data_IF_755120086318
#
_entry.id   IF_755120086318
#
_cell.length_a   1.000
_cell.length_b   1.000
_cell.length_c   1.000
_cell.angle_alpha   90.00
_cell.angle_beta   90.00
_cell.angle_gamma   90.00
#
_symmetry.space_group_name_H-M   'P 1'
#
loop_
_entity.id
_entity.type
_entity.pdbx_description
1 polymer ?
#
# COMPACT_ATOMS: atom_id res chain seq x y z
N UNK A 1 35.46 -21.93 -0.20
CA UNK A 1 35.02 -21.76 -1.29
C UNK A 1 33.76 -21.10 -0.23
N UNK A 2 32.88 -19.45 -0.72
CA UNK A 2 32.25 -18.90 -0.07
C UNK A 2 30.82 -18.77 -0.61
N UNK A 3 29.92 -18.98 0.28
CA UNK A 3 28.45 -18.90 -0.67
C UNK A 3 27.44 -17.95 0.64
N UNK A 4 26.95 -17.29 -0.62
CA UNK A 4 25.91 -15.95 -0.33
C UNK A 4 24.69 -16.25 -0.81
N UNK A 5 23.62 -15.95 0.13
CA UNK A 5 22.02 -15.72 -0.24
C UNK A 5 22.00 -14.28 -0.56
N UNK A 6 21.08 -14.33 -1.47
CA UNK A 6 20.57 -12.98 -1.56
C UNK A 6 18.93 -13.21 -2.23
N UNK A 7 18.10 -12.36 -1.22
CA UNK A 7 16.41 -12.19 -1.68
C UNK A 7 15.74 -11.27 -1.39
N UNK A 8 14.67 -10.66 -2.21
CA UNK A 8 13.86 -9.49 -2.05
C UNK A 8 12.07 -10.20 -2.07
N UNK A 9 11.27 -9.19 -0.99
CA UNK A 9 10.23 -9.10 -0.91
C UNK A 9 9.89 -10.90 -0.07
N UNK A 10 9.34 -12.06 -0.55
CA UNK A 10 9.77 -13.08 0.10
C UNK A 10 10.49 -13.85 -0.08
N UNK A 11 11.56 -14.00 -0.71
CA UNK A 11 13.16 -14.00 -0.74
C UNK A 11 13.74 -13.40 0.32
N UNK A 12 13.79 -11.98 0.71
CA UNK A 12 13.74 -11.31 1.65
C UNK A 12 13.58 -11.66 3.01
N UNK A 13 12.05 -12.19 3.44
CA UNK A 13 11.80 -13.49 4.01
C UNK A 13 12.61 -14.46 4.20
N UNK A 14 12.66 -15.37 3.46
CA UNK A 14 13.56 -16.77 3.40
C UNK A 14 15.44 -16.49 4.06
N UNK A 15 15.87 -15.24 3.77
CA UNK A 15 16.61 -14.70 3.73
C UNK A 15 16.99 -14.57 5.46
N UNK A 16 16.07 -13.56 5.71
CA UNK A 16 15.87 -13.75 7.37
C UNK A 16 15.10 -14.65 8.29
N UNK A 17 14.83 -16.20 7.57
CA UNK A 17 14.74 -17.16 8.23
C UNK A 17 16.16 -17.84 8.08
N UNK A 18 16.68 -17.66 6.45
CA UNK A 18 18.18 -18.60 6.85
C UNK A 18 18.91 -18.02 8.14
N UNK A 19 18.84 -16.65 8.09
CA UNK A 19 20.08 -15.87 9.42
C UNK A 19 19.47 -16.55 10.73
N UNK A 20 18.27 -16.52 10.95
CA UNK A 20 17.76 -17.11 12.00
C UNK A 20 17.65 -18.57 12.53
N UNK A 21 17.52 -19.32 11.69
CA UNK A 21 17.16 -20.88 11.73
C UNK A 21 18.23 -21.75 11.36
N UNK A 22 19.36 -21.12 10.33
CA UNK A 22 20.33 -21.87 9.88
C UNK A 22 21.61 -21.21 9.50
N UNK A 23 21.96 -20.06 10.41
CA UNK A 23 22.94 -19.49 10.51
C UNK A 23 24.19 -19.57 9.38
N UNK A 24 24.78 -20.99 9.42
CA UNK A 24 25.72 -21.56 8.94
C UNK A 24 25.54 -21.68 7.41
N UNK A 25 24.54 -21.98 6.81
CA UNK A 25 24.59 -22.78 5.92
C UNK A 25 24.93 -21.46 4.46
N UNK A 26 25.46 -20.46 5.04
CA UNK A 26 26.06 -18.80 3.93
C UNK A 26 26.76 -18.22 4.83
N UNK A 27 27.55 -17.91 4.16
CA UNK A 27 28.76 -16.96 4.72
C UNK A 27 28.13 -15.51 4.68
N UNK A 28 27.02 -15.06 4.05
CA UNK A 28 26.60 -13.88 4.32
C UNK A 28 25.12 -14.07 3.36
N UNK A 29 24.43 -13.22 4.01
CA UNK A 29 22.50 -12.86 3.74
C UNK A 29 22.36 -11.61 3.59
N UNK A 30 21.79 -11.15 2.56
CA UNK A 30 21.29 -10.01 2.03
C UNK A 30 19.84 -10.09 1.77
N UNK A 31 18.43 -9.59 2.64
CA UNK A 31 17.46 -9.67 2.52
C UNK A 31 16.77 -8.28 2.45
N UNK A 32 16.50 -8.52 1.08
CA UNK A 32 15.86 -7.09 0.32
C UNK A 32 14.37 -6.72 0.82
N UNK A 33 13.69 -5.69 1.01
CA UNK A 33 12.67 -6.02 1.59
C UNK A 33 11.52 -6.85 1.99
N UNK A 34 11.93 -7.42 3.23
CA UNK A 34 11.90 -8.68 3.50
C UNK A 34 10.32 -8.65 4.24
N UNK A 35 9.10 -9.66 3.30
CA UNK A 35 7.89 -9.70 3.67
C UNK A 35 7.83 -10.35 5.04
N UNK A 36 7.86 -10.23 6.35
CA UNK A 36 8.29 -10.85 7.89
C UNK A 36 7.27 -10.59 8.58
N UNK A 37 6.09 -9.81 7.88
CA UNK A 37 4.33 -9.97 8.96
C UNK A 37 3.76 -10.36 7.38
N UNK A 38 3.72 -11.40 6.80
CA UNK A 38 3.06 -11.80 5.20
C UNK A 38 1.56 -11.37 6.06
N UNK A 39 1.21 -11.85 6.69
CA UNK A 39 -0.57 -11.64 6.83
C UNK A 39 -1.05 -10.32 7.43
N UNK A 40 0.06 -9.48 8.01
CA UNK A 40 -0.44 -7.93 8.11
C UNK A 40 -0.21 -6.90 7.17
N UNK A 41 0.73 -7.40 6.12
CA UNK A 41 0.95 -7.06 4.84
C UNK A 41 0.29 -7.09 4.25
N UNK A 42 -0.55 -8.50 4.11
CA UNK A 42 -2.04 -8.68 3.17
C UNK A 42 -3.00 -8.33 3.69
N UNK A 43 -3.44 -7.89 4.47
CA UNK A 43 -4.15 -7.31 5.45
C UNK A 43 -4.48 -6.01 4.80
N UNK A 44 -3.06 -5.46 4.75
CA UNK A 44 -3.03 -4.28 4.44
C UNK A 44 -3.15 -4.07 3.03
N UNK A 45 -3.03 -4.97 1.99
CA UNK A 45 -3.25 -4.54 0.66
C UNK A 45 -4.98 -4.79 0.04
N UNK A 46 -5.32 -5.63 0.80
CA UNK A 46 -6.92 -6.27 0.27
C UNK A 46 -7.54 -4.92 0.83
N UNK A 47 -7.37 -4.51 2.26
CA UNK A 47 -7.97 -2.78 3.12
C UNK A 47 -7.32 -2.12 1.98
N UNK A 48 -6.65 -1.65 1.44
CA UNK A 48 -6.24 -0.71 0.32
C UNK A 48 -6.83 -0.89 -1.04
N UNK A 49 -6.96 -1.99 -1.41
CA UNK A 49 -7.18 -2.54 -2.82
C UNK A 49 -8.94 -2.58 -2.78
N UNK A 50 -9.51 -3.04 -1.62
CA UNK A 50 -10.81 -3.61 -1.68
C UNK A 50 -11.38 -2.49 -1.17
N UNK A 51 -10.83 -1.17 -0.40
CA UNK A 51 -11.58 -0.02 0.05
C UNK A 51 -11.54 1.29 -1.33
N UNK A 52 -11.29 0.84 -2.21
CA UNK A 52 -11.35 1.82 -3.07
C UNK A 52 -12.04 1.02 -4.22
N UNK A 53 -13.01 0.37 -4.06
CA UNK A 53 -14.31 -0.35 -4.87
C UNK A 53 -15.63 0.28 -4.13
N UNK A 54 -16.26 0.66 -5.23
CA UNK A 54 -18.02 0.55 -5.33
C UNK A 54 -18.57 -0.80 -4.96
N UNK A 55 -19.77 -0.52 -4.82
CA UNK A 55 -20.71 -1.65 -4.84
C UNK A 55 -20.84 -2.40 -6.08
N UNK A 56 -20.41 -2.10 -6.99
CA UNK A 56 -20.25 -2.68 -8.45
C UNK A 56 -18.88 -2.86 -8.99
N UNK A 57 -18.04 -3.02 -7.80
CA UNK A 57 -16.21 -3.44 -7.82
C UNK A 57 -15.90 -2.29 -9.17
N UNK A 58 -16.37 -1.16 -9.15
CA UNK A 58 -15.49 0.03 -9.83
C UNK A 58 -14.87 0.59 -8.82
N UNK A 59 -13.38 1.02 -9.33
CA UNK A 59 -13.00 2.33 -8.66
C UNK A 59 -13.41 3.31 -8.24
N UNK A 60 -13.05 3.74 -7.06
CA UNK A 60 -13.46 5.14 -6.26
C UNK A 60 -12.51 6.37 -6.94
N UNK A 61 -10.97 5.77 -6.92
CA UNK A 61 -10.28 6.89 -6.96
C UNK A 61 -9.74 5.80 -8.14
N UNK A 62 -9.37 6.89 -8.88
CA UNK A 62 -9.01 6.35 -10.36
C UNK A 62 -7.18 6.47 -10.83
N UNK A 63 -6.57 6.25 -11.35
CA UNK A 63 -5.69 6.43 -12.11
C UNK A 63 -5.11 8.10 -12.14
N UNK A 64 -6.26 8.57 -13.07
CA UNK A 64 -5.82 10.03 -13.31
C UNK A 64 -6.03 11.19 -11.99
N UNK A 65 -6.74 10.32 -11.20
CA UNK A 65 -6.58 11.44 -10.06
C UNK A 65 -4.91 11.37 -9.00
N UNK A 66 -4.65 10.26 -9.55
CA UNK A 66 -3.18 10.19 -8.57
C UNK A 66 -1.92 11.03 -8.36
N UNK A 67 -2.02 11.91 -9.78
CA UNK A 67 -0.41 12.81 -9.72
C UNK A 67 -1.04 14.44 -9.07
N UNK A 68 -2.91 14.27 -9.28
CA UNK A 68 -3.15 15.50 -8.48
C UNK A 68 -2.73 15.10 -7.27
N UNK A 69 -3.12 13.84 -6.15
CA UNK A 69 -2.44 13.81 -5.23
C UNK A 69 -1.19 14.18 -4.82
N UNK A 70 -0.49 13.34 -5.60
CA UNK A 70 1.19 13.32 -5.53
C UNK A 70 1.81 14.70 -5.73
N UNK A 71 1.14 15.64 -6.54
CA UNK A 71 1.81 16.86 -6.70
C UNK A 71 1.18 17.90 -5.45
N UNK A 72 -0.35 17.47 -4.43
CA UNK A 72 -0.48 18.11 -3.33
C UNK A 72 0.19 17.64 -2.06
N UNK A 73 0.61 16.72 -2.18
CA UNK A 73 1.46 15.97 -1.13
C UNK A 73 2.90 16.82 -1.22
N UNK A 74 3.60 17.08 -2.19
CA UNK A 74 5.04 17.19 -2.47
C UNK A 74 4.80 18.73 -1.91
N UNK A 75 3.83 19.51 -2.57
CA UNK A 75 3.60 20.95 -2.65
C UNK A 75 3.39 21.43 -1.27
N UNK A 76 2.68 20.45 -0.36
CA UNK A 76 2.79 20.27 1.14
C UNK A 76 4.69 20.25 1.82
N UNK A 77 4.71 18.93 1.91
CA UNK A 77 5.97 18.59 2.69
C UNK A 77 7.47 18.50 2.04
N UNK A 78 7.41 18.69 0.94
CA UNK A 78 8.57 18.71 -0.22
C UNK A 78 10.05 19.72 0.65
N UNK A 79 9.52 20.83 1.01
CA UNK A 79 10.65 21.62 1.55
C UNK A 79 10.94 21.54 2.79
N UNK A 80 10.35 20.53 3.95
CA UNK A 80 10.28 20.28 5.36
C UNK A 80 11.76 19.81 5.52
N UNK A 81 12.40 19.18 4.95
CA UNK A 81 13.89 18.75 5.09
C UNK A 81 14.97 19.75 4.53
N UNK A 82 14.32 21.30 3.63
CA UNK A 82 15.34 22.15 3.46
C UNK A 82 15.34 22.58 2.26
N UNK A 83 15.06 20.98 0.96
CA UNK A 83 15.23 20.98 -0.15
C UNK A 83 14.23 21.18 -0.62
N UNK A 84 13.53 21.23 -2.02
CA UNK A 84 12.26 21.51 -2.91
C UNK A 84 12.90 20.56 -4.33
N UNK A 85 13.03 19.09 -4.41
CA UNK A 85 13.83 18.42 -5.03
C UNK A 85 12.70 17.37 -5.68
N UNK A 86 11.69 17.65 -5.20
CA UNK A 86 10.77 16.11 -5.43
C UNK A 86 10.40 14.85 -4.86
N UNK A 87 11.48 15.04 -3.54
CA UNK A 87 11.32 14.03 -3.05
C UNK A 87 10.72 14.42 -1.40
N UNK A 88 10.28 13.56 -0.26
CA UNK A 88 10.03 14.15 1.08
C UNK A 88 10.52 12.92 1.60
N UNK A 89 11.47 13.59 2.43
CA UNK A 89 12.64 12.65 3.22
C UNK A 89 12.44 11.95 4.04
N UNK A 90 11.77 12.58 4.48
CA UNK A 90 10.61 11.77 5.80
C UNK A 90 9.72 12.14 5.91
N UNK A 91 8.54 11.14 5.13
CA UNK A 91 7.05 10.92 5.02
C UNK A 91 6.32 11.18 6.01
N UNK A 92 6.79 10.27 7.61
CA UNK A 92 5.82 9.83 8.84
C UNK A 92 5.93 11.42 8.94
N UNK A 93 6.96 12.78 8.96
CA UNK A 93 6.26 14.40 9.75
C UNK A 93 5.66 14.93 8.54
N UNK A 94 5.28 14.25 7.03
CA UNK A 94 4.03 15.32 6.14
C UNK A 94 2.71 14.96 6.91
N UNK A 95 2.30 16.21 7.22
CA UNK A 95 0.77 15.84 7.83
C UNK A 95 0.25 16.37 6.36
N UNK A 96 -0.15 15.79 5.90
CA UNK A 96 -1.24 15.59 4.14
C UNK A 96 -2.11 15.17 3.94
N UNK A 97 -3.26 15.64 4.39
CA UNK A 97 -4.76 15.59 4.33
C UNK A 97 -5.40 16.07 2.64
N UNK A 98 -6.04 14.87 2.11
CA UNK A 98 -6.40 14.83 1.07
C UNK A 98 -7.33 15.69 0.56
N UNK A 99 -8.14 15.90 1.73
CA UNK A 99 -9.23 16.67 2.01
C UNK A 99 -9.23 18.59 1.22
N UNK A 100 -7.90 18.47 1.31
CA UNK A 100 -7.27 19.78 0.84
C UNK A 100 -8.00 19.62 -0.74
N UNK A 101 -7.89 18.83 -1.68
CA UNK A 101 -8.40 18.42 -2.91
C UNK A 101 -9.74 18.11 -3.10
N UNK A 102 -10.63 18.55 -2.02
CA UNK A 102 -12.32 17.75 -2.22
C UNK A 102 -12.49 19.11 -3.17
N UNK A 103 -13.57 18.59 -4.43
CA UNK A 103 -14.30 19.45 -4.91
C UNK A 103 -15.68 20.32 -3.75
N UNK A 104 -15.71 21.41 -4.96
CA UNK A 104 -16.29 22.60 -3.74
C UNK A 104 -18.23 21.85 -4.27
N UNK A 105 -18.24 21.49 -5.76
CA UNK A 105 -19.52 20.69 -5.94
C UNK A 105 -18.62 19.82 -7.33
N UNK A 106 -20.12 19.36 -7.53
CA UNK A 106 -19.76 17.73 -8.67
C UNK A 106 -18.45 16.78 -8.25
N UNK A 107 -17.84 16.96 -9.83
CA UNK A 107 -17.00 16.10 -10.18
C UNK A 107 -16.00 16.89 -11.18
N UNK A 108 -14.55 17.45 -11.02
CA UNK A 108 -14.07 17.54 -11.77
C UNK A 108 -12.23 17.16 -12.24
N UNK A 109 -11.72 17.37 -13.60
CA UNK A 109 -10.24 16.67 -13.63
C UNK A 109 -9.38 17.39 -11.72
N UNK A 110 -9.63 18.63 -11.40
CA UNK A 110 -8.56 18.73 -10.65
C UNK A 110 -8.94 19.31 -9.65
N UNK A 111 -9.73 17.95 -8.78
CA UNK A 111 -10.42 17.87 -7.78
C UNK A 111 -10.80 16.47 -7.38
N UNK A 112 -11.16 16.59 -5.98
CA UNK A 112 -11.59 15.07 -5.72
C UNK A 112 -12.99 14.88 -5.32
N UNK A 113 -13.88 13.89 -5.24
CA UNK A 113 -15.36 13.63 -5.29
C UNK A 113 -14.82 13.53 -3.65
N UNK A 114 -16.10 13.46 -2.69
CA UNK A 114 -16.00 13.20 -1.21
C UNK A 114 -15.64 11.68 -0.95
N UNK A 115 -15.98 10.38 -1.84
CA UNK A 115 -15.42 9.41 -1.99
C UNK A 115 -14.13 9.21 -2.11
N UNK A 116 -13.22 9.92 -3.51
CA UNK A 116 -12.20 9.89 -3.46
C UNK A 116 -11.11 10.93 -2.40
N UNK A 117 -11.48 11.55 -1.75
CA UNK A 117 -11.07 11.91 -0.76
C UNK A 117 -11.25 10.76 0.71
N UNK A 118 -11.97 9.64 0.80
CA UNK A 118 -12.59 8.67 1.64
C UNK A 118 -11.16 8.10 1.56
N UNK A 119 -11.59 7.35 0.43
CA UNK A 119 -10.02 6.41 -0.05
C UNK A 119 -8.87 6.57 -0.18
N UNK A 120 -8.88 8.33 -0.32
CA UNK A 120 -7.31 8.08 0.04
C UNK A 120 -6.63 8.47 1.21
N UNK A 121 -7.46 8.54 2.18
CA UNK A 121 -7.48 8.92 3.67
C UNK A 121 -7.76 7.61 3.82
N UNK A 122 -7.78 6.82 3.09
CA UNK A 122 -8.36 5.35 3.88
C UNK A 122 -6.59 4.24 3.77
N UNK A 123 -5.84 4.93 2.77
CA UNK A 123 -5.13 4.32 2.18
C UNK A 123 -3.71 4.85 3.04
N UNK A 124 -4.15 5.77 3.04
CA UNK A 124 -2.90 6.62 3.96
C UNK A 124 -2.97 5.87 5.58
N UNK A 125 -4.00 5.85 5.94
CA UNK A 125 -4.28 5.26 7.78
C UNK A 125 -3.67 3.29 7.48
N UNK A 126 -4.28 2.76 6.89
CA UNK A 126 -3.85 1.77 6.90
C UNK A 126 -5.07 1.40 7.66
N UNK A 127 -4.92 -0.37 7.36
CA UNK A 127 -6.14 -1.19 8.05
C UNK A 127 -6.52 -0.76 9.67
N UNK A 128 -7.46 -0.61 10.13
CA UNK A 128 -7.62 -0.18 11.65
C UNK A 128 -8.91 -0.40 11.79
N UNK A 129 -9.53 -0.79 13.31
CA UNK A 129 -10.92 -1.38 13.63
C UNK A 129 -11.85 -0.79 13.72
N UNK A 130 -13.44 -0.60 14.05
CA UNK A 130 -13.85 0.57 14.01
C UNK A 130 -14.21 1.39 14.75
N UNK A 131 -13.28 0.97 16.42
CA UNK A 131 -12.95 2.10 16.90
C UNK A 131 -11.59 3.10 16.74
N UNK A 132 -11.32 2.53 15.54
CA UNK A 132 -9.36 3.23 15.19
C UNK A 132 -8.43 2.36 15.69
N UNK A 133 -8.64 1.50 16.20
CA UNK A 133 -7.10 1.17 16.76
C UNK A 133 -6.39 0.54 15.35
N UNK A 134 -4.95 0.66 15.36
CA UNK A 134 -4.17 0.19 14.11
C UNK A 134 -4.50 -1.52 14.27
N UNK A 135 -4.83 -2.00 13.16
CA UNK A 135 -4.12 -3.80 12.44
C UNK A 135 -3.24 -3.74 12.33
N UNK A 136 -2.42 -2.56 11.61
CA UNK A 136 -0.86 -2.91 11.06
C UNK A 136 -0.34 -1.41 10.81
N UNK A 137 1.30 -1.84 10.91
CA UNK A 137 1.88 -0.71 11.02
C UNK A 137 2.08 0.95 10.05
N UNK A 138 0.72 1.37 9.54
CA UNK A 138 -0.08 2.36 8.59
C UNK A 138 -0.42 1.83 7.35
N UNK A 139 -0.69 2.46 6.89
CA UNK A 139 -0.97 2.40 5.18
C UNK A 139 0.69 2.84 4.33
N UNK A 140 -0.04 3.76 3.22
CA UNK A 140 1.22 4.29 2.41
C UNK A 140 1.22 5.59 2.87
N UNK A 141 2.42 5.83 2.53
CA UNK A 141 3.36 7.51 2.78
C UNK A 141 2.78 8.47 1.54
N UNK A 142 2.88 10.07 2.04
CA UNK A 142 2.72 10.78 1.48
C UNK A 142 4.19 10.64 0.24
N UNK A 143 4.02 10.81 -0.72
CA UNK A 143 4.99 11.22 -1.48
C UNK A 143 5.46 9.83 -2.25
N UNK A 144 4.15 8.30 -2.11
CA UNK A 144 4.41 7.45 -2.73
C UNK A 144 3.22 7.37 -3.72
N UNK A 145 2.36 7.85 -4.01
CA UNK A 145 1.47 7.68 -4.59
C UNK A 145 1.63 7.63 -6.32
N UNK A 146 2.91 7.73 -6.97
CA UNK A 146 2.59 7.37 -8.21
C UNK A 146 2.73 6.13 -8.10
N UNK A 147 3.33 5.33 -6.92
CA UNK A 147 3.23 3.86 -7.21
C UNK A 147 2.38 2.89 -6.57
N UNK A 148 1.05 3.46 -6.39
CA UNK A 148 -0.62 3.13 -6.45
C UNK A 148 -0.79 2.67 -7.59
N UNK A 149 -0.45 3.37 -9.02
CA UNK A 149 -1.19 2.62 -9.98
C UNK A 149 -0.25 1.27 -10.34
N UNK A 150 -0.73 0.46 -10.86
CA UNK A 150 -0.81 -0.46 -11.21
C UNK A 150 -0.77 -1.57 -10.15
N UNK A 151 -0.68 -1.52 -8.26
CA UNK A 151 -0.74 -1.74 -7.99
C UNK A 151 -1.99 -2.18 -6.87
N UNK A 152 -2.63 -1.12 -6.35
CA UNK A 152 -3.57 -0.49 -5.85
C UNK A 152 -4.79 -0.19 -6.93
N UNK A 153 -4.59 0.32 -7.63
CA UNK A 153 -5.08 1.53 -8.60
C UNK A 153 -4.75 1.00 -9.95
N UNK A 154 -6.13 0.43 -10.51
CA UNK A 154 -5.51 0.12 -12.43
C UNK A 154 -5.97 1.38 -13.02
N UNK A 155 -5.32 1.19 -14.55
CA UNK A 155 -5.61 1.88 -15.58
C UNK A 155 -7.10 1.62 -15.97
N UNK A 156 -7.44 0.50 -16.07
CA UNK A 156 -8.80 -0.23 -16.73
C UNK A 156 -9.61 -0.06 -16.10
N UNK A 157 -9.77 0.95 -14.99
CA UNK A 157 -10.94 0.40 -13.82
C UNK A 157 -11.13 -0.82 -13.21
N UNK A 158 -10.39 -1.48 -13.28
CA UNK A 158 -10.64 -3.23 -12.82
C UNK A 158 -10.46 -2.68 -11.10
N UNK A 159 -9.96 -3.77 -10.47
CA UNK A 159 -9.57 -3.63 -9.06
C UNK A 159 -7.51 -3.86 -9.53
N UNK A 160 -7.07 -3.18 -8.82
CA UNK A 160 -5.36 -3.13 -8.75
C UNK A 160 -4.92 -4.29 -8.77
N UNK A 161 -3.58 -4.77 -9.15
CA UNK A 161 -2.97 -6.46 -8.93
C UNK A 161 -3.25 -6.87 -7.96
N UNK A 162 -2.98 -6.20 -6.42
CA UNK A 162 -2.79 -6.79 -5.41
C UNK A 162 -4.43 -7.11 -4.99
N UNK A 163 -5.29 -6.97 -5.44
CA UNK A 163 -6.81 -7.59 -5.07
C UNK A 163 -6.88 -8.71 -5.50
N UNK A 164 -6.48 -9.06 -6.76
CA UNK A 164 -6.74 -10.65 -7.57
C UNK A 164 -5.50 -11.63 -6.11
N UNK A 165 -4.10 -11.01 -6.04
CA UNK A 165 -3.04 -11.63 -5.67
C UNK A 165 -3.25 -11.78 -4.29
N UNK A 166 -3.73 -10.78 -3.60
CA UNK A 166 -3.87 -11.41 -1.69
C UNK A 166 -5.18 -11.99 -1.51
N UNK A 167 -6.18 -11.58 -2.67
CA UNK A 167 -7.55 -12.71 -2.24
C UNK A 167 -7.10 -13.55 -2.28
N UNK A 168 -6.12 -14.52 -3.17
CA UNK A 168 -6.22 -15.83 -3.53
C UNK A 168 -5.55 -16.35 -2.43
N UNK A 169 -4.84 -15.69 -1.96
CA UNK A 169 -3.83 -15.80 -0.62
C UNK A 169 -4.56 -15.96 0.80
N UNK A 170 -5.89 -15.34 0.73
CA UNK A 170 -6.74 -15.14 1.76
C UNK A 170 -7.70 -16.91 1.66
N UNK A 171 -7.80 -16.53 0.38
CA UNK A 171 -8.73 -18.20 -0.27
C UNK A 171 -7.97 -19.26 0.24
N UNK A 172 -6.68 -19.53 -0.33
CA UNK A 172 -6.43 -20.84 0.04
C UNK A 172 -5.29 -21.00 0.68
N UNK A 173 -4.50 -19.91 1.49
CA UNK A 173 -3.62 -20.00 2.36
C UNK A 173 -3.84 -19.50 3.65
N UNK A 174 -4.57 -18.18 3.48
CA UNK A 174 -4.73 -17.51 4.92
C UNK A 174 -5.33 -18.50 6.01
N UNK A 175 -6.21 -19.43 6.20
CA UNK A 175 -7.22 -19.91 6.86
C UNK A 175 -7.07 -21.39 7.29
N UNK A 176 -7.61 -22.09 8.04
CA UNK A 176 -7.86 -23.33 8.16
C UNK A 176 -9.28 -24.17 8.63
N UNK A 177 -9.83 -24.21 8.07
CA UNK A 177 -9.93 -24.71 7.00
C UNK A 177 -9.85 -23.27 5.49
N UNK A 178 -9.31 -23.77 4.39
CA UNK A 178 -9.34 -22.56 3.85
C UNK A 178 -11.08 -22.24 3.01
N UNK A 179 -10.54 -21.32 3.30
CA UNK A 179 -12.26 -20.64 2.67
C UNK A 179 -13.14 -21.12 1.36
N UNK A 180 -11.96 -21.01 0.75
CA UNK A 180 -11.76 -21.10 -0.43
C UNK A 180 -12.35 -19.93 -1.49
N UNK A 181 -12.60 -20.07 -2.83
CA UNK A 181 -13.66 -19.55 -3.85
C UNK A 181 -14.70 -18.43 -3.16
N UNK A 182 -15.30 -18.80 -2.19
CA UNK A 182 -16.57 -18.02 -1.24
C UNK A 182 -16.10 -17.12 -0.13
N UNK A 183 -14.81 -16.75 -0.13
CA UNK A 183 -14.18 -15.80 0.50
C UNK A 183 -14.66 -14.60 0.01
N UNK A 184 -14.82 -13.35 0.15
CA UNK A 184 -14.97 -11.88 -0.41
C UNK A 184 -14.43 -10.73 0.89
#
# INVERSE_FOLDING_TARGET
QRSYFMGCSTGGRQGMVEAQRVPWDFDGIIAGAPAINETGAGMRLVWTTAGNLDENRQQILTADKVLLLYNAALSKCDAYDGTEDGIIDDPRSCNFDPGVLRCASGNSNDCLTEGQVAVARNIYSGPHTPDGKPLYTGGAMPGSELDWVGNYISMNGEPGRYYFMIGDMFRYMGFLPDPGPSWR
#
